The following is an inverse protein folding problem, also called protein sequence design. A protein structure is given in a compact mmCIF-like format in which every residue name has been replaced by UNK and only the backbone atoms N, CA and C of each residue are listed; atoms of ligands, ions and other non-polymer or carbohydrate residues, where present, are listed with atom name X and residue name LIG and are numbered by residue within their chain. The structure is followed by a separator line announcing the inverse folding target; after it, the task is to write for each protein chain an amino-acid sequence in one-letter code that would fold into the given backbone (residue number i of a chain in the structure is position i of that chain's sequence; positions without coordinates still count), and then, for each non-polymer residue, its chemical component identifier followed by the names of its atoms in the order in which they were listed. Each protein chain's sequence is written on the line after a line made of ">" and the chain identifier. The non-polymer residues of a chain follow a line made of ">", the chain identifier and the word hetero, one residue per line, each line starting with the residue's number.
data_IF_512413602574
#
_entry.id   IF_512413602574
#
_cell.length_a   1.000
_cell.length_b   1.000
_cell.length_c   1.000
_cell.angle_alpha   90.00
_cell.angle_beta   90.00
_cell.angle_gamma   90.00
#
_symmetry.space_group_name_H-M   'P 1'
#
loop_
_entity.id
_entity.type
_entity.pdbx_description
1 polymer ?
#
# COMPACT_ATOMS: atom_id res chain seq x y z
N UNK A 1 8.08 -3.75 4.55
CA UNK A 1 6.81 -3.37 4.53
C UNK A 1 6.60 -3.10 3.40
N UNK A 2 7.38 -3.09 2.33
CA UNK A 2 7.25 -2.28 1.25
C UNK A 2 6.91 -3.96 0.35
N UNK A 3 7.65 -5.11 0.50
CA UNK A 3 7.19 -6.95 0.30
C UNK A 3 5.56 -6.89 -0.02
N UNK A 4 5.19 -6.29 1.53
CA UNK A 4 3.19 -6.95 1.29
C UNK A 4 2.96 -6.21 0.34
N UNK A 5 2.98 -5.10 0.19
CA UNK A 5 2.34 -4.13 -0.80
C UNK A 5 2.45 -4.28 -1.67
N UNK A 6 3.39 -5.07 -2.21
CA UNK A 6 3.94 -5.52 -4.03
C UNK A 6 3.28 -6.33 -3.93
N UNK A 7 3.38 -8.10 -2.87
CA UNK A 7 2.62 -8.88 -3.08
C UNK A 7 1.33 -8.70 -3.59
N UNK A 8 0.30 -7.84 -2.31
CA UNK A 8 -0.80 -7.27 -2.72
C UNK A 8 -1.20 -7.06 -4.13
N UNK A 9 -0.17 -5.99 -4.76
CA UNK A 9 -0.58 -5.45 -5.63
C UNK A 9 -0.46 -6.74 -6.92
N UNK A 10 0.74 -7.45 -6.98
CA UNK A 10 0.88 -8.61 -7.82
C UNK A 10 -0.27 -9.70 -7.66
N UNK A 11 -0.98 -9.66 -6.28
CA UNK A 11 -2.35 -10.14 -6.59
C UNK A 11 -3.37 -9.88 -7.17
N UNK A 12 -3.48 -9.07 -6.85
CA UNK A 12 -4.24 -7.67 -7.77
C UNK A 12 -4.01 -7.68 -9.13
N UNK A 13 -3.17 -7.72 -9.91
CA UNK A 13 -2.32 -8.09 -10.98
C UNK A 13 -2.90 -8.71 -11.80
N UNK A 14 -2.44 -10.17 -11.14
CA UNK A 14 -3.54 -11.64 -12.35
C UNK A 14 -4.65 -12.00 -11.56
N UNK A 15 -5.14 -11.06 -10.55
CA UNK A 15 -6.83 -11.09 -10.69
C UNK A 15 -7.30 -10.03 -12.06
N UNK A 16 -6.66 -8.98 -12.56
CA UNK A 16 -6.97 -8.02 -13.35
C UNK A 16 -6.86 -8.86 -14.93
N UNK A 17 -5.81 -9.30 -14.97
CA UNK A 17 -5.44 -10.28 -15.92
C UNK A 17 -6.57 -11.42 -16.53
N UNK A 18 -7.28 -12.25 -15.20
CA UNK A 18 -8.02 -13.32 -15.04
C UNK A 18 -9.12 -12.64 -16.00
N UNK A 19 -9.57 -11.24 -15.17
CA UNK A 19 -10.61 -10.27 -15.66
C UNK A 19 -11.31 -10.27 -16.65
N UNK A 20 -10.12 -9.42 -16.96
CA UNK A 20 -9.71 -8.63 -18.77
C UNK A 20 -9.62 -10.23 -19.91
N UNK A 21 -9.26 -10.84 -19.11
CA UNK A 21 -9.22 -12.32 -20.21
C UNK A 21 -10.77 -12.77 -20.31
N UNK A 22 -11.40 -12.49 -19.90
CA UNK A 22 -12.86 -13.04 -20.32
C UNK A 22 -13.53 -11.94 -20.82
N UNK A 23 -12.92 -11.18 -21.27
CA UNK A 23 -13.82 -9.76 -22.28
C UNK A 23 -13.37 -10.07 -23.41
N UNK A 24 -13.33 -11.02 -24.02
CA UNK A 24 -12.43 -11.19 -25.51
C UNK A 24 -11.89 -10.01 -26.23
N UNK A 25 -10.67 -9.17 -25.35
CA UNK A 25 -10.31 -8.35 -25.63
C UNK A 25 -8.83 -8.99 -25.95
N UNK A 26 -7.79 -8.20 -26.88
CA UNK A 26 -6.34 -8.34 -27.63
C UNK A 26 -5.19 -8.79 -25.88
N UNK A 27 -4.45 -9.79 -26.01
CA UNK A 27 -3.56 -10.02 -25.19
C UNK A 27 -2.58 -8.94 -24.96
N UNK A 28 -2.27 -8.20 -26.11
CA UNK A 28 -1.81 -6.78 -24.93
C UNK A 28 -2.29 -5.80 -24.78
N UNK A 29 -4.22 -5.86 -25.08
CA UNK A 29 -5.13 -4.77 -24.10
C UNK A 29 -5.08 -5.27 -22.88
N UNK A 30 -5.19 -6.48 -22.68
CA UNK A 30 -5.26 -6.99 -21.25
C UNK A 30 -4.08 -6.89 -20.35
N UNK A 31 -2.74 -7.00 -21.16
CA UNK A 31 -1.71 -7.06 -19.93
C UNK A 31 -1.30 -5.14 -19.79
N UNK A 32 -2.06 -4.35 -20.81
CA UNK A 32 -2.21 -3.03 -20.54
C UNK A 32 -3.09 -2.43 -19.45
N UNK A 33 -3.96 -2.67 -19.16
CA UNK A 33 -5.15 -2.63 -18.75
C UNK A 33 -4.78 -3.20 -17.26
N UNK A 34 -4.42 -4.49 -16.88
CA UNK A 34 -4.03 -4.93 -15.85
C UNK A 34 -2.46 -4.18 -15.70
N UNK A 35 -1.43 -3.77 -16.00
CA UNK A 35 -0.75 -2.94 -15.58
C UNK A 35 -1.11 -1.80 -15.14
N UNK A 36 -2.72 -0.99 -15.64
CA UNK A 36 -2.72 0.09 -15.18
C UNK A 36 -3.67 0.12 -13.83
N UNK A 37 -4.00 -0.76 -13.61
CA UNK A 37 -5.22 -1.47 -12.54
C UNK A 37 -3.45 -1.69 -11.17
N UNK A 38 -2.71 -2.31 -11.92
CA UNK A 38 -1.29 -2.70 -10.44
C UNK A 38 -1.17 -1.60 -10.14
N UNK A 39 -0.50 -0.50 -11.73
CA UNK A 39 0.42 0.82 -10.72
C UNK A 39 -0.57 1.39 -9.69
N UNK A 40 -2.03 1.61 -10.33
CA UNK A 40 -2.98 2.51 -9.96
C UNK A 40 -2.66 2.08 -8.10
N UNK A 41 -3.39 1.21 -8.02
CA UNK A 41 -3.21 0.12 -6.82
C UNK A 41 -2.70 -0.21 -6.23
N UNK A 42 -1.23 -0.17 -6.61
CA UNK A 42 0.19 -0.50 -5.51
C UNK A 42 0.18 1.17 -5.23
N UNK A 43 0.27 2.23 -5.98
CA UNK A 43 0.48 3.50 -5.60
C UNK A 43 -0.26 3.83 -4.19
N UNK A 44 -1.31 3.52 -4.44
CA UNK A 44 -2.57 4.23 -3.25
C UNK A 44 -2.45 3.17 -2.24
N UNK A 45 -1.53 2.09 -2.27
CA UNK A 45 -1.89 0.83 -1.01
C UNK A 45 0.02 1.71 -0.44
N UNK A 46 0.73 1.86 -1.60
CA UNK A 46 2.24 2.67 -1.16
C UNK A 46 1.38 3.59 -0.31
N UNK A 47 1.13 5.12 -0.46
CA UNK A 47 0.77 5.86 0.35
C UNK A 47 -0.14 5.66 1.66
N UNK A 48 -1.15 5.01 1.53
CA UNK A 48 -1.60 4.27 2.80
C UNK A 48 -0.97 3.56 3.53
N UNK A 49 -0.01 2.74 3.64
CA UNK A 49 1.27 1.77 4.33
C UNK A 49 1.85 2.91 4.83
N UNK A 50 2.57 4.25 3.87
CA UNK A 50 2.96 5.17 4.98
C UNK A 50 2.44 6.05 5.32
N UNK A 51 1.01 6.50 5.83
CA UNK A 51 0.62 7.33 6.07
C UNK A 51 0.21 6.68 7.72
N UNK A 52 -0.12 5.17 7.59
CA UNK A 52 0.19 4.17 8.80
C UNK A 52 0.95 3.99 9.66
N UNK A 53 2.33 4.18 9.14
CA UNK A 53 3.53 4.25 9.64
C UNK A 53 3.63 5.06 10.24
N UNK A 54 3.47 6.40 10.13
CA UNK A 54 4.14 7.54 10.39
C UNK A 54 3.11 7.66 11.29
N UNK A 55 1.85 7.63 11.10
CA UNK A 55 0.45 7.70 12.56
C UNK A 55 0.94 6.85 13.51
N UNK A 56 1.66 5.48 13.34
CA UNK A 56 1.84 4.35 14.73
C UNK A 56 2.93 5.40 15.03
N UNK A 57 4.50 5.47 13.92
CA UNK A 57 5.60 5.85 15.19
C UNK A 57 5.37 7.22 15.53
N UNK A 58 4.64 7.98 15.23
CA UNK A 58 3.99 9.55 15.88
C UNK A 58 3.48 9.26 16.74
N UNK A 59 2.41 8.52 16.94
CA UNK A 59 1.59 8.08 18.41
C UNK A 59 2.66 7.01 19.51
N UNK A 60 3.63 6.72 19.05
CA UNK A 60 4.82 6.05 19.30
C UNK A 60 6.02 7.11 20.24
N UNK A 61 6.12 8.32 19.72
CA UNK A 61 7.04 9.43 19.80
C UNK A 61 6.35 10.30 20.86
N UNK A 62 5.35 10.68 21.04
CA UNK A 62 4.12 11.53 21.72
C UNK A 62 4.08 11.15 22.78
N UNK A 63 3.82 9.47 23.17
CA UNK A 63 3.94 9.10 24.32
C UNK A 63 5.63 8.87 24.83
N UNK A 64 6.75 8.98 24.38
CA UNK A 64 7.87 8.81 24.68
C UNK A 64 8.41 10.15 25.15
N UNK A 65 7.81 11.22 24.75
CA UNK A 65 7.92 12.39 25.61
C UNK A 65 7.22 12.87 26.00
N UNK A 66 5.59 12.62 26.60
CA UNK A 66 5.01 12.66 27.90
C UNK A 66 5.78 11.81 29.07
N UNK A 67 6.09 10.68 29.09
CA UNK A 67 7.02 10.18 29.94
C UNK A 67 8.47 10.61 30.18
N UNK A 68 9.13 11.32 29.16
CA UNK A 68 10.16 12.25 29.66
C UNK A 68 9.96 13.53 30.25
N UNK A 69 8.60 14.25 29.98
CA UNK A 69 8.09 15.33 30.88
C UNK A 69 7.87 14.52 32.23
N UNK A 70 6.88 13.93 32.57
CA UNK A 70 6.50 13.47 33.18
C UNK A 70 7.61 12.98 34.99
N UNK A 71 8.58 12.66 33.99
CA UNK A 71 9.98 11.96 34.24
C UNK A 71 10.87 13.30 34.94
N UNK A 72 10.71 13.92 34.27
CA UNK A 72 12.08 15.26 34.17
C UNK A 72 11.36 16.51 35.03
N UNK A 73 10.31 15.99 36.37
CA UNK A 73 10.03 17.04 37.65
C UNK A 73 9.90 18.42 36.87
N UNK A 74 8.77 18.87 36.32
CA UNK A 74 7.74 19.87 37.06
C UNK A 74 6.44 20.30 38.36
#
# INVERSE_FOLDING_TARGET
>A
MNKIVMNVGMLFFFLSIIFFSQMNLSLTDILIRSFVVFIFLTSMLGIIAIVFIRSINKKSFDKGNEFSENLSGK
#
